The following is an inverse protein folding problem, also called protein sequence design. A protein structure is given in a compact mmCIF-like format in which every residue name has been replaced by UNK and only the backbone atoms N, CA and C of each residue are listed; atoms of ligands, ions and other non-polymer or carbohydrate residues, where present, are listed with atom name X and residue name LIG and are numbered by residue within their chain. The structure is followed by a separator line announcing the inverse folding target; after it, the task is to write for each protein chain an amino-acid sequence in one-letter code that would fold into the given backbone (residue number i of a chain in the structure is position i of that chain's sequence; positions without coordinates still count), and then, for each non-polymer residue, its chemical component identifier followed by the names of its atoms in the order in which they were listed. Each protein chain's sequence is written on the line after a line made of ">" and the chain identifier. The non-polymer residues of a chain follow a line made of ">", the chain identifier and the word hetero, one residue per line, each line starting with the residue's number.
data_IF_567865228459
#
_entry.id   IF_567865228459
#
_cell.length_a   1.000
_cell.length_b   1.000
_cell.length_c   1.000
_cell.angle_alpha   90.00
_cell.angle_beta   90.00
_cell.angle_gamma   90.00
#
_symmetry.space_group_name_H-M   'P 1'
#
loop_
_entity.id
_entity.type
_entity.pdbx_description
1 polymer ?
#
# COMPACT_ATOMS: atom_id res chain seq x y z
N UNK A 1 16.76 -2.50 -2.07
CA UNK A 1 16.36 -0.99 -2.77
C UNK A 1 15.78 0.27 -2.36
N UNK A 2 14.70 1.15 -2.66
CA UNK A 2 14.14 1.88 -2.19
C UNK A 2 14.11 2.03 -0.89
N UNK A 3 13.37 1.45 -0.51
CA UNK A 3 12.75 1.32 1.07
C UNK A 3 14.05 1.63 1.80
N UNK A 4 15.06 1.19 1.37
CA UNK A 4 16.29 0.52 2.52
C UNK A 4 16.94 2.57 2.12
N UNK A 5 17.31 2.52 0.73
CA UNK A 5 17.97 3.96 0.35
C UNK A 5 16.94 4.93 1.27
N UNK A 6 15.56 5.22 1.64
CA UNK A 6 15.13 6.12 2.68
C UNK A 6 15.22 5.85 4.13
N UNK A 7 15.65 4.30 4.27
CA UNK A 7 15.89 4.28 5.52
C UNK A 7 17.14 4.54 6.44
N UNK A 8 18.25 4.76 5.37
CA UNK A 8 19.35 5.04 5.27
C UNK A 8 19.42 6.67 5.14
N UNK A 9 18.59 6.78 5.24
CA UNK A 9 18.68 8.63 5.07
C UNK A 9 19.46 9.01 3.75
N UNK A 10 19.54 8.31 2.57
CA UNK A 10 19.87 8.60 1.69
C UNK A 10 18.94 9.62 0.55
N UNK A 11 17.81 9.15 0.43
CA UNK A 11 16.47 10.02 -0.08
C UNK A 11 15.49 10.35 1.39
N UNK A 12 14.54 11.35 1.19
CA UNK A 12 13.78 11.66 2.16
C UNK A 12 12.74 11.24 1.75
N UNK A 13 12.36 10.75 0.68
CA UNK A 13 11.12 9.61 0.35
C UNK A 13 11.43 9.05 -1.17
N UNK A 14 10.66 8.13 -1.81
CA UNK A 14 10.95 7.46 -2.88
C UNK A 14 9.54 6.90 -2.87
N UNK A 15 9.73 6.75 -4.58
CA UNK A 15 8.52 6.18 -5.32
C UNK A 15 8.50 4.39 -5.41
N UNK A 16 7.33 3.56 -5.14
CA UNK A 16 7.92 2.41 -5.83
C UNK A 16 6.32 1.73 -6.34
N UNK A 17 6.55 0.14 -6.15
CA UNK A 17 5.70 -0.18 -7.32
C UNK A 17 4.76 -1.50 -6.07
N UNK A 18 3.32 -1.23 -6.37
CA UNK A 18 3.12 -3.03 -5.72
C UNK A 18 2.26 -3.38 -6.36
N UNK A 19 2.70 -4.77 -6.34
CA UNK A 19 1.44 -6.15 -6.72
C UNK A 19 1.18 -6.45 -5.89
N UNK A 20 1.58 -7.48 -5.11
CA UNK A 20 1.60 -8.18 -3.90
C UNK A 20 1.98 -7.85 -2.62
N UNK A 21 2.58 -6.78 -2.31
CA UNK A 21 3.03 -5.63 -1.35
C UNK A 21 4.22 -5.14 -1.36
N UNK A 22 4.57 -4.71 -2.85
CA UNK A 22 5.83 -4.40 -3.17
C UNK A 22 6.40 -3.04 -2.81
N UNK A 23 5.51 -2.55 -2.02
CA UNK A 23 5.40 -0.90 -1.53
C UNK A 23 5.53 -1.35 -0.09
N UNK A 24 4.34 -1.65 0.45
CA UNK A 24 4.34 -2.02 1.99
C UNK A 24 5.05 -3.33 2.79
N UNK A 25 5.20 -3.88 2.63
CA UNK A 25 6.10 -4.81 2.87
C UNK A 25 7.74 -4.46 3.08
N UNK A 26 7.98 -3.59 1.89
CA UNK A 26 9.53 -3.82 2.16
C UNK A 26 9.94 -2.10 3.34
N UNK A 27 8.58 -1.13 3.14
CA UNK A 27 8.42 -0.60 4.16
C UNK A 27 8.10 -0.66 5.36
N UNK A 28 7.33 -1.89 6.05
CA UNK A 28 7.54 -2.62 7.07
C UNK A 28 8.96 -3.07 7.28
N UNK A 29 9.65 -3.64 6.60
CA UNK A 29 10.85 -4.41 6.85
C UNK A 29 11.80 -3.37 7.04
N UNK A 30 11.56 -2.21 6.75
CA UNK A 30 12.90 -1.27 6.82
C UNK A 30 12.17 -0.14 7.96
N UNK A 31 11.10 -0.42 8.68
CA UNK A 31 10.64 0.87 9.44
C UNK A 31 9.92 1.96 9.04
N UNK A 32 9.62 2.21 7.76
CA UNK A 32 8.35 2.96 7.37
C UNK A 32 7.73 3.09 6.92
N UNK A 33 7.12 4.18 6.64
CA UNK A 33 5.66 4.31 5.78
C UNK A 33 5.61 3.90 4.31
N UNK A 34 4.74 2.68 3.95
CA UNK A 34 4.40 3.05 2.80
C UNK A 34 3.16 2.84 2.07
N UNK A 35 2.56 3.66 1.21
CA UNK A 35 1.35 3.49 0.80
C UNK A 35 1.02 2.83 -0.37
N UNK A 36 0.30 1.93 -0.78
CA UNK A 36 -0.07 1.73 -1.96
C UNK A 36 -2.02 2.42 -1.64
N UNK A 37 -1.89 3.30 -2.78
CA UNK A 37 -3.17 3.86 -2.93
C UNK A 37 -4.03 3.15 -3.66
N UNK A 38 -5.37 3.46 -3.96
CA UNK A 38 -6.54 2.42 -4.39
C UNK A 38 -5.77 2.17 -5.90
N UNK A 39 -6.21 1.42 -6.61
CA UNK A 39 -5.99 1.10 -8.52
C UNK A 39 -6.62 1.83 -9.09
N UNK A 40 -5.36 2.51 -10.30
CA UNK A 40 -6.27 3.87 -10.76
C UNK A 40 -5.82 4.92 -10.29
N UNK A 41 -5.43 5.36 -9.05
CA UNK A 41 -5.22 6.66 -8.33
C UNK A 41 -3.62 6.98 -9.09
N UNK A 42 -3.07 6.65 -9.28
CA UNK A 42 -1.66 6.68 -9.97
C UNK A 42 -1.66 6.43 -11.23
N UNK A 43 -1.30 7.09 -12.55
CA UNK A 43 -0.58 6.63 -13.29
C UNK A 43 0.35 5.52 -13.66
N UNK A 44 0.30 4.52 -14.35
CA UNK A 44 0.93 3.50 -14.83
C UNK A 44 1.68 3.74 -16.27
N UNK A 45 1.87 4.84 -16.63
CA UNK A 45 2.20 5.05 -17.91
C UNK A 45 4.05 5.51 -17.58
N UNK A 46 4.58 4.65 -18.30
CA UNK A 46 6.34 4.14 -18.20
C UNK A 46 6.73 3.07 -17.10
N UNK A 47 5.53 2.92 -16.49
CA UNK A 47 6.22 1.83 -15.53
C UNK A 47 6.11 0.15 -16.28
N UNK A 48 6.91 -0.40 -16.13
CA UNK A 48 7.03 -2.45 -16.80
C UNK A 48 5.79 -2.44 -15.61
N UNK A 49 4.76 -3.05 -16.59
CA UNK A 49 3.99 -3.93 -15.95
C UNK A 49 4.07 -5.35 -15.67
N UNK A 50 4.11 -5.75 -14.60
CA UNK A 50 4.36 -6.92 -13.91
C UNK A 50 2.71 -7.91 -13.67
N UNK A 51 1.94 -7.40 -13.01
CA UNK A 51 0.44 -8.05 -13.41
C UNK A 51 -0.21 -6.94 -13.43
N UNK A 52 -0.68 -6.66 -14.42
CA UNK A 52 -1.40 -5.50 -15.08
C UNK A 52 -2.62 -5.11 -14.22
N UNK A 53 -3.63 -6.42 -13.91
CA UNK A 53 -4.57 -6.40 -13.02
C UNK A 53 -4.44 -5.67 -11.51
N UNK A 54 -3.07 -5.62 -10.98
CA UNK A 54 -2.62 -5.74 -9.32
C UNK A 54 -1.69 -4.47 -9.75
N UNK A 55 -1.06 -4.12 -10.43
CA UNK A 55 0.29 -3.23 -10.41
C UNK A 55 -0.50 -2.19 -9.95
N UNK A 56 0.46 -1.29 -8.65
CA UNK A 56 -0.11 0.09 -8.22
C UNK A 56 1.39 0.96 -8.16
N UNK A 57 1.12 2.41 -8.12
CA UNK A 57 2.37 2.83 -7.75
C UNK A 57 2.11 4.02 -6.57
N UNK A 58 3.35 4.41 -5.73
CA UNK A 58 2.70 4.62 -4.47
C UNK A 58 4.24 5.20 -3.97
N UNK A 59 4.13 5.93 -2.92
CA UNK A 59 5.33 6.47 -2.15
C UNK A 59 5.80 5.72 -1.04
N UNK A 60 6.75 5.72 -0.36
CA UNK A 60 7.48 5.10 0.63
C UNK A 60 8.25 6.13 1.67
N UNK A 61 8.41 6.60 2.92
CA UNK A 61 8.85 7.39 3.54
C UNK A 61 8.84 7.24 4.40
N UNK A 62 9.60 8.38 5.81
CA UNK A 62 9.69 8.19 7.15
C UNK A 62 7.67 8.25 7.76
N UNK A 63 7.27 9.11 7.20
CA UNK A 63 6.12 9.35 8.11
C UNK A 63 4.84 9.42 6.78
N UNK A 64 3.25 9.02 7.81
CA UNK A 64 2.36 9.29 6.68
C UNK A 64 2.01 10.75 5.96
N UNK A 65 2.42 11.79 6.63
CA UNK A 65 2.36 12.82 6.29
C UNK A 65 3.77 13.10 5.02
N UNK A 66 4.61 12.32 4.92
CA UNK A 66 5.52 12.82 3.41
C UNK A 66 5.33 11.75 2.76
N UNK A 67 4.03 10.79 2.81
CA UNK A 67 3.53 9.96 2.28
C UNK A 67 2.50 10.22 1.70
N UNK A 68 1.61 11.42 2.05
CA UNK A 68 0.43 11.83 1.74
C UNK A 68 1.23 13.40 0.63
N UNK A 69 2.40 13.83 0.89
CA UNK A 69 2.55 14.84 0.16
C UNK A 69 3.18 14.55 -0.85
N UNK A 70 3.79 13.06 -1.22
CA UNK A 70 4.41 13.06 -2.34
C UNK A 70 3.41 12.27 -2.76
N UNK A 71 2.32 11.67 -2.51
CA UNK A 71 1.31 11.07 -3.75
C UNK A 71 0.44 11.88 -4.13
N UNK A 72 0.90 13.72 -3.29
CA UNK A 72 -0.66 14.91 -3.92
C UNK A 72 0.13 15.20 -5.16
N UNK A 73 1.63 14.73 -5.54
CA UNK A 73 2.82 15.52 -6.18
C UNK A 73 2.53 14.57 -7.83
N UNK A 74 2.15 13.29 -7.48
CA UNK A 74 1.79 12.20 -9.36
C UNK A 74 0.43 11.73 -9.05
N UNK A 75 -0.10 11.55 -7.85
CA UNK A 75 -1.99 10.79 -7.96
C UNK A 75 -2.58 12.25 -8.81
N UNK A 76 -3.62 11.36 -10.12
CA UNK A 76 -4.33 12.05 -10.73
C UNK A 76 -4.32 11.38 -11.94
N UNK A 77 -5.90 12.06 -12.84
CA UNK A 77 -5.70 11.17 -14.00
C UNK A 77 -4.88 11.56 -15.11
N UNK A 78 -4.59 10.30 -15.85
CA UNK A 78 -3.62 10.64 -17.03
C UNK A 78 -4.62 9.66 -18.31
N UNK A 79 -4.21 10.49 -19.65
CA UNK A 79 -5.12 9.74 -20.70
C UNK A 79 -4.63 9.07 -20.95
N UNK A 80 -2.90 8.96 -20.90
CA UNK A 80 -2.06 7.88 -21.23
C UNK A 80 -2.81 6.31 -20.62
N UNK A 81 -3.12 5.99 -19.98
CA UNK A 81 -3.23 5.29 -18.85
C UNK A 81 -4.77 5.23 -19.16
N UNK A 82 -4.84 3.78 -19.60
CA UNK A 82 -6.44 3.69 -19.81
C UNK A 82 -7.36 2.40 -18.40
N UNK A 83 -6.07 2.62 -17.84
CA UNK A 83 -6.45 2.49 -16.05
C UNK A 83 -6.94 3.31 -15.12
N UNK A 84 -6.46 4.62 -15.38
CA UNK A 84 -6.06 6.14 -14.76
C UNK A 84 -7.44 6.34 -14.72
N UNK A 85 -8.00 6.63 -13.78
CA UNK A 85 -9.56 6.96 -12.73
C UNK A 85 -9.46 8.57 -12.94
N UNK A 86 -10.45 9.02 -13.69
CA UNK A 86 -10.86 10.31 -13.83
C UNK A 86 -11.44 10.46 -13.01
N UNK A 87 -11.18 11.36 -11.78
CA UNK A 87 -11.82 11.93 -10.46
C UNK A 87 -11.27 13.29 -9.91
N UNK A 88 -12.00 13.98 -8.90
CA UNK A 88 -11.25 15.07 -8.57
C UNK A 88 -9.74 14.72 -8.06
N UNK A 89 -8.36 15.43 -7.77
CA UNK A 89 -7.72 15.36 -6.90
C UNK A 89 -7.72 15.45 -5.77
N UNK A 90 -7.19 14.55 -4.69
CA UNK A 90 -7.67 14.97 -3.18
C UNK A 90 -6.60 15.83 -2.29
N UNK A 91 -6.67 16.35 -2.12
CA UNK A 91 -5.25 16.61 -0.80
C UNK A 91 -5.15 15.80 0.34
N UNK A 92 -4.07 14.43 0.16
CA UNK A 92 -4.27 13.54 1.10
C UNK A 92 -3.71 13.71 2.06
N UNK A 93 -3.04 15.19 2.32
CA UNK A 93 -1.86 15.22 3.99
C UNK A 93 -3.39 16.24 4.44
N UNK A 94 -4.60 16.64 3.83
CA UNK A 94 -5.47 17.99 4.71
C UNK A 94 -6.16 17.36 5.78
N UNK A 95 -6.26 15.74 5.97
CA UNK A 95 -7.00 15.65 6.98
C UNK A 95 -6.05 14.73 8.13
N UNK A 96 -4.67 15.20 8.37
CA UNK A 96 -3.90 14.34 9.14
C UNK A 96 -4.07 14.96 10.62
N UNK A 97 -4.35 15.57 10.97
CA UNK A 97 -4.38 16.53 12.22
C UNK A 97 -6.07 16.37 12.78
N UNK A 98 -6.74 16.08 12.07
CA UNK A 98 -8.35 15.98 12.23
C UNK A 98 -8.44 14.69 13.20
N UNK A 99 -9.43 15.30 13.92
CA UNK A 99 -9.80 14.05 15.49
C UNK A 99 -10.42 12.96 14.29
N UNK A 100 -10.25 11.70 15.47
CA UNK A 100 -10.24 10.27 14.63
C UNK A 100 -12.18 10.17 15.48
N UNK A 101 -12.76 10.70 15.79
CA UNK A 101 -14.05 10.86 16.70
C UNK A 101 -14.53 10.68 15.50
N UNK A 102 -15.80 9.40 15.73
CA UNK A 102 -16.54 8.53 14.48
C UNK A 102 -15.92 7.83 13.77
N UNK A 103 -14.28 7.73 13.51
CA UNK A 103 -14.09 6.26 12.67
C UNK A 103 -14.09 5.20 13.14
N UNK A 104 -14.31 4.62 12.28
CA UNK A 104 -14.40 3.13 13.13
C UNK A 104 -13.01 2.29 12.09
N UNK A 105 -12.55 1.45 13.11
CA UNK A 105 -11.80 0.44 12.76
C UNK A 105 -12.00 -0.80 12.77
N UNK A 106 -12.23 -1.54 11.53
CA UNK A 106 -12.82 -2.91 11.21
C UNK A 106 -11.10 -4.11 11.81
N UNK A 107 -11.73 -4.90 12.72
CA UNK A 107 -11.18 -5.82 12.79
C UNK A 107 -11.01 -7.18 12.20
N UNK A 108 -10.46 -7.86 11.20
CA UNK A 108 -10.76 -9.08 10.64
C UNK A 108 -10.84 -9.96 11.62
N UNK A 109 -11.74 -11.17 12.18
CA UNK A 109 -11.25 -12.12 12.86
C UNK A 109 -9.95 -12.96 12.26
N UNK A 110 -10.00 -13.24 10.84
CA UNK A 110 -9.19 -14.23 10.48
C UNK A 110 -7.33 -14.06 10.14
N UNK A 111 -7.12 -12.02 10.64
CA UNK A 111 -6.22 -11.94 11.11
C UNK A 111 -5.96 -12.06 12.82
N UNK A 112 -6.72 -11.89 13.40
CA UNK A 112 -6.15 -12.40 14.52
C UNK A 112 -6.00 -13.60 15.24
N UNK A 113 -5.71 -14.47 15.00
CA UNK A 113 -5.39 -15.77 15.47
C UNK A 113 -4.34 -16.22 16.20
N UNK A 114 -4.05 -17.33 16.64
CA UNK A 114 -3.16 -17.47 17.34
C UNK A 114 -1.59 -17.67 16.98
N UNK A 115 -1.65 -17.92 15.37
CA UNK A 115 -0.52 -17.97 14.44
C UNK A 115 0.14 -16.82 14.79
N UNK A 116 -0.11 -15.92 14.45
CA UNK A 116 0.72 -14.45 14.99
C UNK A 116 1.60 -14.46 15.32
N UNK A 117 3.21 -14.03 15.20
CA UNK A 117 3.94 -13.30 15.87
C UNK A 117 3.46 -12.60 16.83
N UNK A 118 4.20 -12.91 17.88
CA UNK A 118 3.87 -12.00 19.12
C UNK A 118 4.14 -10.67 19.42
N UNK A 119 5.42 -10.59 19.08
CA UNK A 119 5.96 -8.94 18.96
C UNK A 119 4.99 -8.16 18.24
N UNK A 120 4.52 -9.34 16.98
CA UNK A 120 3.81 -8.31 15.96
C UNK A 120 2.28 -7.83 16.73
N UNK A 121 1.68 -8.96 17.21
CA UNK A 121 0.55 -8.74 17.80
C UNK A 121 0.59 -7.50 18.91
N UNK A 122 1.52 -7.47 19.41
CA UNK A 122 1.80 -6.90 20.61
C UNK A 122 1.87 -4.87 20.01
N UNK A 123 2.24 -4.83 19.21
CA UNK A 123 2.84 -4.16 18.34
C UNK A 123 1.03 -3.45 17.73
N UNK A 124 0.74 -4.32 17.32
CA UNK A 124 -0.86 -3.83 17.01
C UNK A 124 -1.50 -3.29 17.72
N UNK A 125 -1.53 -4.27 19.28
CA UNK A 125 -2.45 -3.74 19.94
C UNK A 125 -2.51 -2.53 20.77
N UNK A 126 -0.91 -2.33 20.89
CA UNK A 126 -0.25 -0.92 20.79
C UNK A 126 -0.74 0.29 20.53
N UNK A 127 -0.74 0.58 18.91
CA UNK A 127 -1.14 1.15 17.65
C UNK A 127 -2.97 0.87 18.40
N UNK A 128 -3.81 0.11 18.10
CA UNK A 128 -5.22 0.04 18.34
C UNK A 128 -5.39 0.80 19.41
N UNK A 129 -4.44 1.24 20.61
CA UNK A 129 -4.63 1.38 21.98
C UNK A 129 -4.64 2.90 21.58
N UNK A 130 -3.47 3.61 20.99
CA UNK A 130 -3.63 5.12 20.43
C UNK A 130 -4.80 5.84 20.24
N UNK A 131 -5.55 4.80 18.44
CA UNK A 131 -6.23 5.06 18.23
C UNK A 131 -7.33 5.27 19.02
N UNK A 132 -8.00 4.58 19.98
CA UNK A 132 -8.88 4.47 20.39
C UNK A 132 -8.84 5.74 21.56
N UNK A 133 -7.97 6.35 22.20
CA UNK A 133 -7.67 7.53 22.88
C UNK A 133 -7.89 8.63 22.03
N UNK A 134 -7.60 8.60 20.64
CA UNK A 134 -7.56 9.53 19.87
C UNK A 134 -9.11 9.64 19.17
N UNK A 135 -10.22 8.61 19.70
CA UNK A 135 -11.33 8.66 19.44
C UNK A 135 -12.53 7.64 18.88
N UNK A 136 -11.06 6.85 18.07
CA UNK A 136 -11.50 5.81 17.35
C UNK A 136 -12.47 4.66 17.74
N UNK A 137 -13.16 4.23 16.80
CA UNK A 137 -13.74 2.59 17.31
C UNK A 137 -13.65 1.66 17.04
N UNK A 138 -13.45 0.43 17.59
CA UNK A 138 -12.72 -0.71 17.07
C UNK A 138 -13.83 -1.82 16.77
N UNK A 139 -14.20 -2.28 15.72
CA UNK A 139 -15.32 -3.40 15.48
C UNK A 139 -15.02 -4.38 14.41
N UNK A 140 -15.36 -5.57 15.13
CA UNK A 140 -15.08 -7.22 14.84
C UNK A 140 -16.16 -6.88 13.59
N UNK A 141 -14.74 -7.51 11.67
CA UNK A 141 -15.30 -7.57 11.09
C UNK A 141 -15.00 -9.18 10.61
N UNK A 142 -15.40 -9.77 9.53
CA UNK A 142 -15.71 -11.04 8.97
C UNK A 142 -15.04 -10.85 7.84
N UNK A 143 -13.96 -11.21 6.51
CA UNK A 143 -13.29 -11.29 5.83
C UNK A 143 -13.22 -13.11 5.17
N UNK A 144 -13.92 -13.92 4.57
CA UNK A 144 -14.36 -15.22 4.76
C UNK A 144 -13.19 -15.46 4.08
N UNK A 145 -13.31 -14.94 3.01
CA UNK A 145 -12.23 -14.99 1.59
C UNK A 145 -10.56 -14.76 1.76
N UNK A 146 -10.40 -14.22 2.58
CA UNK A 146 -8.94 -13.65 2.67
C UNK A 146 -7.81 -14.88 2.98
N UNK A 147 -8.71 -16.10 3.63
CA UNK A 147 -7.45 -17.04 3.24
C UNK A 147 -7.00 -17.24 2.02
N UNK A 148 -7.89 -17.10 0.64
CA UNK A 148 -7.45 -17.76 -0.05
C UNK A 148 -6.79 -16.72 -1.27
N UNK A 149 -6.22 -15.39 -0.85
CA UNK A 149 -5.71 -14.18 -1.43
C UNK A 149 -4.13 -14.82 -2.26
N UNK A 150 -3.68 -15.41 -0.99
CA UNK A 150 -2.06 -15.55 -1.61
C UNK A 150 -2.03 -16.79 -2.52
N UNK A 151 -2.98 -17.89 -2.34
CA UNK A 151 -3.32 -18.47 -3.83
C UNK A 151 -3.69 -17.98 -4.82
N UNK A 152 -4.77 -16.73 -4.98
CA UNK A 152 -5.14 -16.15 -6.17
C UNK A 152 -4.13 -15.40 -6.50
N UNK A 153 -3.31 -14.60 -5.77
CA UNK A 153 -2.40 -14.01 -6.18
C UNK A 153 -0.96 -14.88 -7.34
N UNK A 154 -0.75 -16.15 -6.78
CA UNK A 154 0.36 -16.71 -7.29
C UNK A 154 -0.12 -17.30 -8.32
N UNK A 155 -1.34 -17.21 -8.95
CA UNK A 155 -2.06 -17.94 -10.00
C UNK A 155 -2.08 -16.71 -11.08
N UNK A 156 -2.94 -15.57 -10.43
CA UNK A 156 -2.87 -14.02 -11.49
C UNK A 156 -1.79 -13.43 -11.90
N UNK A 157 -0.52 -13.33 -11.17
CA UNK A 157 0.60 -12.26 -10.89
C UNK A 157 1.29 -13.58 -12.12
N UNK A 158 1.65 -15.03 -11.95
CA UNK A 158 2.44 -15.40 -12.94
C UNK A 158 1.98 -14.85 -14.18
N UNK A 159 0.43 -15.67 -14.31
CA UNK A 159 -0.03 -15.60 -15.47
C UNK A 159 -0.01 -14.01 -16.22
N UNK A 160 -0.24 -13.31 -15.20
CA UNK A 160 0.00 -11.61 -16.19
C UNK A 160 1.30 -11.10 -16.65
N UNK A 161 2.47 -11.95 -15.94
CA UNK A 161 3.70 -11.74 -15.80
C UNK A 161 3.96 -12.24 -16.68
N UNK A 162 3.80 -13.33 -17.16
CA UNK A 162 4.29 -14.34 -18.30
C UNK A 162 4.20 -13.64 -19.81
N UNK A 163 3.00 -12.59 -19.60
CA UNK A 163 2.18 -11.88 -20.86
C UNK A 163 2.99 -10.59 -20.91
N UNK A 164 2.93 -10.01 -19.83
CA UNK A 164 3.19 -8.86 -20.10
C UNK A 164 5.41 -8.50 -20.45
N UNK A 165 5.20 -9.27 -19.83
CA UNK A 165 7.00 -9.65 -20.23
C UNK A 165 7.63 -10.41 -21.12
N UNK A 166 6.92 -11.05 -21.88
CA UNK A 166 7.40 -11.75 -22.85
C UNK A 166 8.06 -10.96 -24.14
N UNK A 167 7.51 -9.54 -23.99
CA UNK A 167 8.39 -8.68 -24.83
C UNK A 167 9.54 -8.19 -25.14
N UNK A 168 10.35 -8.57 -23.44
CA UNK A 168 11.69 -8.59 -23.17
C UNK A 168 12.72 -9.40 -23.26
N UNK A 169 13.84 -9.28 -23.18
CA UNK A 169 14.66 -10.41 -23.53
C UNK A 169 15.16 -11.20 -22.49
N UNK A 170 15.37 -10.19 -21.27
CA UNK A 170 15.68 -10.10 -19.83
C UNK A 170 17.19 -9.90 -19.73
N UNK A 171 17.81 -9.30 -20.52
CA UNK A 171 19.11 -8.54 -20.65
C UNK A 171 19.72 -7.56 -20.79
N UNK A 172 18.88 -6.75 -21.51
CA UNK A 172 18.94 -5.26 -21.35
C UNK A 172 17.99 -4.64 -20.29
#
# INVERSE_FOLDING_TARGET
>A
GSAAAVAARLAPAVTGTDTGGSIRQPAALCGLTGLKPSYGTVSRWGMIAFASSLDQAGPMAHSAEDCGLLLNAFAGFDPKDSTSLERETEDYARSLEQPLKGLRIGLPKEFFNADGDAATMAAIDAALAEYRKLGAETVEVSLPSIGQSVSAYYVIAPAEASSNLSRFDGVR
#
